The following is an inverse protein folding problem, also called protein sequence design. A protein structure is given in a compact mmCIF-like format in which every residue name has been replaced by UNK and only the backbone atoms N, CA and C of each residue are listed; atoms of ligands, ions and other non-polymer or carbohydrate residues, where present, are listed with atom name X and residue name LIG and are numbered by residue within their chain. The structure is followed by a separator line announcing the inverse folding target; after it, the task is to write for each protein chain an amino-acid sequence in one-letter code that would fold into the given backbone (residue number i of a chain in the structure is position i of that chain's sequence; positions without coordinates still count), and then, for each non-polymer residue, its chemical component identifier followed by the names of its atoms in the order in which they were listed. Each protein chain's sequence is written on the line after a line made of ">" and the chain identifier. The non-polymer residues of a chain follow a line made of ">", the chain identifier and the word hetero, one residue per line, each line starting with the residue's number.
data_IF_945406844136
#
_entry.id   IF_945406844136
#
_cell.length_a   1.000
_cell.length_b   1.000
_cell.length_c   1.000
_cell.angle_alpha   90.00
_cell.angle_beta   90.00
_cell.angle_gamma   90.00
#
_symmetry.space_group_name_H-M   'P 1'
#
loop_
_entity.id
_entity.type
_entity.pdbx_description
1 polymer ?
#
# COMPACT_ATOMS: atom_id res chain seq x y z
N UNK A 1 37.13 12.46 -67.43
CA UNK A 1 37.08 12.82 -65.77
C UNK A 1 35.92 12.32 -65.39
N UNK A 2 35.72 12.09 -64.01
CA UNK A 2 34.27 11.68 -63.46
C UNK A 2 33.60 12.25 -63.04
N UNK A 3 32.12 12.23 -63.50
CA UNK A 3 30.93 13.06 -62.99
C UNK A 3 31.16 13.04 -61.01
N UNK A 4 30.56 14.40 -60.93
CA UNK A 4 30.20 14.04 -58.91
C UNK A 4 29.13 14.54 -59.00
N UNK A 5 27.73 13.62 -58.60
CA UNK A 5 26.45 14.74 -57.90
C UNK A 5 26.34 15.12 -56.66
N UNK A 6 26.18 16.04 -56.18
CA UNK A 6 25.56 16.40 -54.56
C UNK A 6 24.76 17.90 -54.74
N UNK A 7 23.98 18.36 -53.62
CA UNK A 7 22.83 17.22 -53.71
C UNK A 7 21.51 18.41 -53.12
N UNK A 8 20.41 18.42 -53.31
CA UNK A 8 19.42 19.24 -53.46
C UNK A 8 19.13 20.21 -51.95
N UNK A 9 18.77 20.99 -52.78
CA UNK A 9 18.05 22.06 -51.97
C UNK A 9 16.29 21.96 -51.75
N UNK A 10 15.94 22.17 -50.64
CA UNK A 10 14.25 21.73 -50.46
C UNK A 10 13.98 22.21 -49.17
N UNK A 11 13.11 23.75 -49.87
CA UNK A 11 12.60 24.47 -48.73
C UNK A 11 11.20 23.96 -48.45
N UNK A 12 10.08 24.01 -47.31
CA UNK A 12 8.57 23.85 -47.05
C UNK A 12 7.86 22.92 -47.43
N UNK A 13 8.20 21.36 -46.48
CA UNK A 13 6.87 20.85 -46.34
C UNK A 13 5.67 21.14 -44.82
N UNK A 14 4.78 21.60 -45.54
CA UNK A 14 3.62 21.47 -44.19
C UNK A 14 3.48 20.68 -43.52
N UNK A 15 4.04 20.17 -42.09
CA UNK A 15 3.46 19.57 -41.11
C UNK A 15 2.66 19.28 -39.96
N UNK A 16 1.39 19.90 -40.03
CA UNK A 16 0.36 20.20 -39.11
C UNK A 16 0.76 20.05 -37.71
N UNK A 17 1.04 21.04 -37.30
CA UNK A 17 1.75 20.44 -35.41
C UNK A 17 -0.28 20.24 -34.79
N UNK A 18 -0.66 19.18 -35.11
CA UNK A 18 -1.51 18.62 -34.30
C UNK A 18 -1.25 18.90 -32.86
N UNK A 19 -2.28 20.14 -32.18
CA UNK A 19 -2.23 20.22 -30.78
C UNK A 19 -2.97 18.93 -30.29
N UNK A 20 -2.45 17.70 -29.74
CA UNK A 20 -2.36 17.09 -29.41
C UNK A 20 -3.40 17.51 -28.07
N UNK A 21 -4.04 17.84 -27.48
CA UNK A 21 -4.47 17.73 -26.03
C UNK A 21 -4.42 16.21 -25.65
N UNK A 22 -3.59 16.71 -24.75
CA UNK A 22 -3.08 15.31 -24.06
C UNK A 22 -3.27 15.90 -22.66
N UNK A 23 -4.44 15.43 -22.62
CA UNK A 23 -5.08 14.78 -21.65
C UNK A 23 -3.88 13.85 -20.50
N UNK A 24 -3.02 14.49 -20.15
CA UNK A 24 -2.10 14.09 -19.54
C UNK A 24 -2.72 13.08 -18.19
N UNK A 25 -2.70 11.93 -18.38
CA UNK A 25 -2.97 10.82 -17.22
C UNK A 25 -2.54 11.37 -16.09
N UNK A 26 -3.00 11.62 -14.83
CA UNK A 26 -2.35 11.64 -13.48
C UNK A 26 -1.46 10.50 -13.32
N UNK A 27 -0.01 10.36 -13.64
CA UNK A 27 0.89 9.57 -12.98
C UNK A 27 0.18 9.10 -11.91
N UNK A 28 -0.56 7.90 -11.93
CA UNK A 28 -0.91 7.16 -11.15
C UNK A 28 0.80 7.00 -10.03
N UNK A 29 1.30 7.69 -9.38
CA UNK A 29 2.35 7.89 -8.40
C UNK A 29 2.41 6.59 -7.72
N UNK A 30 3.25 5.50 -8.28
CA UNK A 30 3.75 5.11 -6.89
C UNK A 30 4.71 5.53 -6.22
N UNK A 31 4.85 5.43 -5.24
CA UNK A 31 5.81 5.74 -3.99
C UNK A 31 6.77 5.54 -3.98
N UNK A 32 7.75 5.52 -5.19
CA UNK A 32 9.11 5.46 -5.42
C UNK A 32 10.62 6.11 -5.00
N UNK A 33 9.83 7.06 -3.97
CA UNK A 33 10.94 8.01 -3.28
C UNK A 33 11.95 8.95 -4.48
N UNK A 34 10.78 9.37 -5.27
CA UNK A 34 11.08 10.12 -6.64
C UNK A 34 10.68 11.80 -6.52
N UNK A 35 11.21 12.95 -6.54
CA UNK A 35 10.59 13.98 -6.61
C UNK A 35 9.27 14.39 -7.96
N UNK A 36 8.09 14.89 -7.29
CA UNK A 36 7.24 15.12 -8.10
C UNK A 36 7.01 16.67 -8.55
N UNK A 37 7.10 16.65 -10.11
CA UNK A 37 6.85 18.53 -10.30
C UNK A 37 5.02 18.01 -11.00
N UNK A 38 4.73 18.77 -10.52
CA UNK A 38 3.28 19.27 -10.51
C UNK A 38 3.19 20.97 -11.25
N UNK A 39 2.64 20.86 -12.28
CA UNK A 39 1.94 22.55 -12.76
C UNK A 39 1.17 23.12 -12.33
N UNK A 40 1.01 24.40 -11.73
CA UNK A 40 0.71 25.55 -11.17
C UNK A 40 -0.99 24.74 -10.95
N UNK A 41 -1.43 24.57 -12.05
CA UNK A 41 -3.14 24.49 -12.06
C UNK A 41 -3.52 23.15 -11.64
N UNK A 42 -2.79 22.16 -11.16
CA UNK A 42 -2.80 21.03 -10.81
C UNK A 42 -2.43 20.65 -9.37
N UNK A 43 -1.69 21.34 -9.08
CA UNK A 43 -1.17 21.90 -7.70
C UNK A 43 -1.77 21.27 -6.17
N UNK A 44 -2.69 22.61 -6.36
CA UNK A 44 -4.22 22.13 -5.52
C UNK A 44 -4.96 20.74 -5.94
N UNK A 45 -5.16 19.88 -6.85
CA UNK A 45 -5.63 18.68 -6.79
C UNK A 45 -5.27 17.61 -6.45
N UNK A 46 -3.65 17.78 -6.49
CA UNK A 46 -2.68 17.01 -5.67
C UNK A 46 -2.76 17.22 -4.23
N UNK A 47 -2.70 18.43 -3.87
CA UNK A 47 -2.40 18.32 -2.48
C UNK A 47 -3.77 18.11 -2.09
N UNK A 48 -5.01 18.24 -2.19
CA UNK A 48 -6.27 17.71 -1.98
C UNK A 48 -6.36 16.09 -2.02
N UNK A 49 -5.70 15.54 -2.90
CA UNK A 49 -5.43 14.07 -3.14
C UNK A 49 -4.49 13.46 -2.13
N UNK A 50 -3.29 14.11 -1.78
CA UNK A 50 -2.14 14.04 -0.63
C UNK A 50 -3.17 13.79 0.67
N UNK A 51 -3.89 15.02 0.82
CA UNK A 51 -4.54 15.44 1.95
C UNK A 51 -5.68 14.25 2.22
N UNK A 52 -6.36 13.86 1.34
CA UNK A 52 -7.43 12.91 1.33
C UNK A 52 -6.75 11.37 1.39
N UNK A 53 -5.55 11.04 0.89
CA UNK A 53 -5.04 10.03 1.22
C UNK A 53 -5.19 9.75 2.55
N UNK A 54 -5.41 8.29 3.25
CA UNK A 54 -5.44 8.23 4.22
C UNK A 54 -4.36 8.43 5.25
N UNK A 55 -4.35 9.37 6.26
CA UNK A 55 -2.91 10.00 7.45
C UNK A 55 -3.08 8.20 7.77
N UNK A 56 -2.20 7.79 7.74
CA UNK A 56 -1.74 6.33 8.12
C UNK A 56 -0.98 6.89 9.95
N UNK A 57 -1.31 8.53 10.47
CA UNK A 57 -1.40 8.32 12.10
C UNK A 57 -2.61 7.96 12.38
N UNK A 58 -3.97 7.81 11.87
CA UNK A 58 -4.48 6.71 12.64
C UNK A 58 -4.00 5.68 13.16
N UNK A 59 -4.14 5.38 14.71
CA UNK A 59 -3.36 3.85 14.84
C UNK A 59 -4.64 2.82 14.56
N UNK A 60 -3.78 1.57 14.70
CA UNK A 60 -4.30 0.47 13.86
C UNK A 60 -5.79 0.16 15.39
N UNK A 61 -6.57 -0.32 14.89
CA UNK A 61 -7.95 -0.86 15.68
C UNK A 61 -8.84 -2.42 15.60
N UNK A 62 -8.90 -2.47 16.52
CA UNK A 62 -10.15 -3.89 16.12
C UNK A 62 -11.31 -3.13 15.52
N UNK A 63 -11.68 -3.89 14.59
CA UNK A 63 -13.54 -3.21 14.94
C UNK A 63 -14.56 -4.57 14.24
N UNK A 64 -15.02 -4.93 15.34
CA UNK A 64 -16.00 -5.89 15.28
C UNK A 64 -17.52 -6.12 14.35
N UNK A 65 -17.49 -6.92 13.68
CA UNK A 65 -18.93 -7.04 12.72
C UNK A 65 -19.84 -7.71 13.46
N UNK A 66 -20.84 -6.97 13.37
CA UNK A 66 -22.29 -7.38 14.45
C UNK A 66 -23.11 -8.41 13.66
N UNK A 67 -22.84 -8.27 12.16
CA UNK A 67 -23.41 -9.43 11.59
C UNK A 67 -22.61 -11.07 11.92
N UNK A 68 -21.25 -11.15 11.56
CA UNK A 68 -20.63 -12.47 12.16
C UNK A 68 -20.59 -12.43 13.14
N UNK A 69 -20.20 -11.83 14.09
CA UNK A 69 -19.51 -11.54 15.41
C UNK A 69 -18.00 -11.33 15.31
N UNK A 70 -16.89 -11.94 14.37
CA UNK A 70 -15.97 -11.54 14.29
C UNK A 70 -15.51 -10.07 13.96
N UNK A 71 -14.07 -10.22 14.32
CA UNK A 71 -13.22 -9.25 14.07
C UNK A 71 -12.51 -8.69 13.14
N UNK A 72 -12.51 -7.44 12.67
CA UNK A 72 -11.15 -7.33 11.75
C UNK A 72 -10.44 -5.83 12.18
N UNK A 73 -9.50 -5.60 11.63
CA UNK A 73 -8.91 -4.10 11.79
C UNK A 73 -8.93 -3.25 10.87
N UNK A 74 -8.71 -2.03 11.35
CA UNK A 74 -9.21 -0.94 11.04
C UNK A 74 -8.27 0.67 10.95
N UNK A 75 -7.81 1.31 10.45
CA UNK A 75 -6.71 2.59 10.41
C UNK A 75 -7.56 3.51 10.24
N UNK A 76 -8.50 4.09 11.29
CA UNK A 76 -9.13 5.30 11.13
C UNK A 76 -10.49 4.81 10.23
N UNK A 77 -11.16 5.73 9.17
CA UNK A 77 -12.16 4.69 8.57
C UNK A 77 -12.09 3.70 7.07
N UNK A 78 -10.55 3.50 7.26
CA UNK A 78 -10.22 2.11 6.51
C UNK A 78 -9.82 0.85 6.92
N UNK A 79 -11.02 -0.03 6.21
CA UNK A 79 -10.44 -1.50 6.91
C UNK A 79 -9.65 -2.34 6.31
N UNK A 80 -8.56 -2.83 7.06
CA UNK A 80 -7.03 -3.40 6.50
C UNK A 80 -7.30 -4.66 6.94
N UNK A 81 -7.98 -5.13 7.83
CA UNK A 81 -7.88 -6.56 7.67
C UNK A 81 -9.74 -6.66 7.66
N UNK A 82 -10.09 -7.72 6.94
CA UNK A 82 -11.91 -8.11 6.58
C UNK A 82 -12.08 -8.90 8.41
N UNK A 83 -13.57 -8.53 8.81
CA UNK A 83 -13.50 -9.48 9.69
C UNK A 83 -13.65 -10.92 9.43
N UNK A 84 -12.19 -11.59 10.39
CA UNK A 84 -11.54 -13.15 9.72
C UNK A 84 -11.35 -13.50 11.14
N UNK A 85 -11.57 -13.04 12.67
CA UNK A 85 -10.38 -12.90 13.58
C UNK A 85 -11.88 -13.55 14.82
N UNK A 86 -11.65 -14.30 15.87
CA UNK A 86 -12.61 -14.22 16.75
C UNK A 86 -12.80 -13.83 17.80
N UNK A 87 -11.03 -13.23 18.03
CA UNK A 87 -10.76 -12.06 19.26
C UNK A 87 -9.18 -11.84 18.71
N UNK A 88 -9.11 -10.18 18.90
CA UNK A 88 -8.14 -9.33 19.04
C UNK A 88 -7.36 -9.16 20.51
N UNK A 89 -6.42 -9.72 20.73
CA UNK A 89 -5.73 -9.54 22.65
C UNK A 89 -5.13 -8.37 22.74
N UNK A 90 -4.33 -7.78 21.73
CA UNK A 90 -3.46 -6.64 21.69
C UNK A 90 -3.06 -6.73 20.93
N UNK A 91 -2.71 -4.78 20.36
CA UNK A 91 -2.79 -3.71 19.48
C UNK A 91 -1.41 -3.48 19.91
N UNK A 92 -0.29 -2.96 18.67
CA UNK A 92 0.91 -2.38 19.01
C UNK A 92 1.15 -1.47 17.81
N UNK A 93 0.91 -0.90 17.89
CA UNK A 93 1.43 0.05 16.71
C UNK A 93 1.05 -0.27 15.04
N UNK A 94 1.36 -1.29 13.64
CA UNK A 94 0.92 -1.52 12.96
C UNK A 94 1.11 -3.03 13.48
N UNK A 95 1.11 -3.59 14.79
CA UNK A 95 0.72 -5.16 14.65
C UNK A 95 -0.51 -5.58 15.71
N UNK A 96 -1.36 -6.59 15.81
CA UNK A 96 -2.21 -7.20 16.25
C UNK A 96 -2.09 -8.62 16.55
N UNK A 97 -2.37 -8.84 17.80
CA UNK A 97 -1.94 -10.43 18.03
C UNK A 97 -3.68 -10.95 17.74
N UNK A 98 -3.63 -11.98 17.64
CA UNK A 98 -5.25 -12.51 17.26
C UNK A 98 -5.57 -13.84 17.07
N UNK A 99 -6.67 -14.16 17.33
CA UNK A 99 -7.23 -15.32 17.57
C UNK A 99 -7.63 -15.38 15.83
N UNK A 100 -7.24 -16.52 15.59
CA UNK A 100 -8.14 -16.89 13.77
C UNK A 100 -9.51 -18.16 14.34
N UNK A 101 -10.24 -18.34 13.46
CA UNK A 101 -11.21 -19.14 13.31
C UNK A 101 -11.13 -20.79 13.87
N UNK A 102 -9.81 -21.55 13.36
CA UNK A 102 -9.53 -22.53 13.41
C UNK A 102 -8.38 -22.40 14.94
N UNK A 103 -9.20 -21.40 15.55
CA UNK A 103 -8.56 -21.63 17.09
C UNK A 103 -6.99 -21.13 17.27
N UNK A 104 -6.00 -21.17 16.22
CA UNK A 104 -4.38 -20.74 16.03
C UNK A 104 -4.24 -19.27 16.32
N UNK A 105 -3.52 -18.99 17.49
CA UNK A 105 -3.18 -17.70 17.31
C UNK A 105 -1.85 -17.18 16.15
N UNK A 106 -2.18 -15.45 15.75
CA UNK A 106 -1.59 -15.27 14.74
C UNK A 106 -1.30 -13.86 15.54
N UNK A 107 -0.06 -13.42 14.36
CA UNK A 107 0.33 -11.84 13.93
C UNK A 107 -0.27 -11.31 13.07
N UNK A 108 -1.02 -10.25 13.18
CA UNK A 108 -0.95 -9.83 11.61
C UNK A 108 -0.81 -7.96 12.04
N UNK A 109 0.18 -8.05 10.55
CA UNK A 109 0.77 -6.40 10.34
C UNK A 109 0.07 -5.80 9.58
N UNK A 110 -0.53 -4.57 9.76
CA UNK A 110 -1.44 -3.90 8.37
C UNK A 110 -1.21 -3.43 7.30
N UNK A 111 0.28 -3.69 7.17
CA UNK A 111 0.74 -3.63 6.06
C UNK A 111 1.02 -5.07 5.28
N UNK A 112 0.55 -6.30 5.74
CA UNK A 112 0.19 -7.67 5.33
C UNK A 112 -0.73 -8.21 5.47
N UNK A 113 -1.63 -8.31 4.64
CA UNK A 113 -2.82 -9.02 4.31
C UNK A 113 -2.86 -10.67 5.06
N UNK A 114 -1.70 -10.98 5.58
CA UNK A 114 -1.27 -12.16 6.14
C UNK A 114 -1.34 -12.46 7.37
N UNK A 115 -2.06 -13.48 7.97
CA UNK A 115 -1.86 -13.61 9.23
C UNK A 115 -0.64 -14.86 9.86
N UNK A 116 0.41 -14.17 10.69
CA UNK A 116 1.49 -14.88 10.40
C UNK A 116 1.54 -16.01 11.91
N UNK A 117 1.01 -17.25 11.55
CA UNK A 117 1.06 -17.95 12.77
C UNK A 117 1.94 -17.56 14.23
N UNK A 118 1.55 -18.02 15.23
CA UNK A 118 2.63 -17.73 16.24
C UNK A 118 2.14 -18.57 17.68
N UNK A 119 2.54 -18.84 18.12
CA UNK A 119 2.69 -19.46 19.45
C UNK A 119 3.52 -19.01 21.03
N UNK A 120 2.36 -19.42 21.97
CA UNK A 120 2.72 -18.26 22.91
C UNK A 120 3.84 -19.76 23.67
N UNK A 121 4.96 -18.92 23.55
CA UNK A 121 5.93 -19.58 24.47
C UNK A 121 6.32 -18.94 26.15
N UNK A 122 7.25 -19.49 27.09
CA UNK A 122 7.73 -18.98 27.82
C UNK A 122 9.37 -18.96 28.06
N UNK A 123 10.13 -17.31 28.23
CA UNK A 123 11.25 -17.46 28.52
C UNK A 123 11.64 -18.39 29.23
N UNK A 124 12.98 -19.06 28.96
CA UNK A 124 13.94 -20.06 29.97
C UNK A 124 14.88 -19.41 31.30
N UNK A 125 14.38 -18.37 30.88
CA UNK A 125 15.42 -17.25 31.79
C UNK A 125 14.57 -16.32 33.04
N UNK A 126 13.82 -16.10 31.97
CA UNK A 126 12.62 -15.26 33.38
C UNK A 126 11.01 -15.89 33.67
N UNK A 127 10.53 -17.33 32.55
CA UNK A 127 9.67 -17.52 33.08
C UNK A 127 8.84 -16.61 32.20
N UNK A 128 8.74 -15.78 31.51
CA UNK A 128 7.73 -14.60 31.08
C UNK A 128 7.27 -14.67 30.14
N UNK A 129 5.72 -15.03 29.63
CA UNK A 129 5.13 -15.62 28.16
C UNK A 129 5.63 -14.58 27.00
N UNK A 130 5.99 -14.93 26.39
CA UNK A 130 6.08 -13.97 24.99
C UNK A 130 5.34 -15.08 23.60
N UNK A 131 4.80 -14.49 22.75
CA UNK A 131 4.22 -14.93 21.22
C UNK A 131 5.69 -15.14 20.34
N UNK A 132 6.08 -16.03 20.04
CA UNK A 132 6.77 -16.51 18.93
C UNK A 132 5.96 -16.75 17.30
N UNK A 133 6.45 -15.65 16.49
CA UNK A 133 6.09 -16.23 14.92
C UNK A 133 7.44 -17.20 14.31
N UNK A 134 6.70 -18.35 13.31
CA UNK A 134 7.10 -18.86 12.48
C UNK A 134 7.09 -18.47 11.15
N UNK A 135 7.91 -18.39 10.14
CA UNK A 135 8.05 -18.82 8.82
C UNK A 135 7.30 -19.87 8.25
N UNK A 136 6.50 -19.58 7.35
CA UNK A 136 5.68 -20.58 6.65
C UNK A 136 7.19 -21.41 5.89
N UNK A 137 7.13 -22.37 6.79
CA UNK A 137 8.42 -23.32 5.61
C UNK A 137 7.54 -23.78 4.01
N UNK A 138 8.13 -23.15 3.43
CA UNK A 138 7.66 -23.90 2.30
C UNK A 138 8.03 -25.13 1.72
N UNK A 139 6.82 -25.96 1.64
CA UNK A 139 6.85 -27.37 1.16
C UNK A 139 6.96 -27.66 0.06
#
# INVERSE_FOLDING_TARGET
>A
MFEGRMAGKGYASHIGMAVRDSSISIPTVADNGLELIVSHDNLMTYLNKELSRPNNTACLKACKDVASGLYGLRRGNMITCKPQFVRVFDIQEDFAIVRLVNLSMAVVDDRKSEAQPCRLQKRKDSGKPYYRCYGQEEQ
#
